data_IF_822979212315
#
_entry.id   IF_822979212315
#
_cell.length_a   1.000
_cell.length_b   1.000
_cell.length_c   1.000
_cell.angle_alpha   90.00
_cell.angle_beta   90.00
_cell.angle_gamma   90.00
#
_symmetry.space_group_name_H-M   'P 1'
#
loop_
_entity.id
_entity.type
_entity.pdbx_description
1 polymer ?
#
# COMPACT_ATOMS: atom_id res chain seq x y z
N UNK A 1 7.93 -14.31 -23.60
CA UNK A 1 8.60 -13.95 -22.51
C UNK A 1 7.70 -14.86 -21.64
N UNK A 2 8.52 -15.67 -20.21
CA UNK A 2 7.79 -16.22 -19.39
C UNK A 2 7.12 -15.23 -18.43
N UNK A 3 5.95 -14.66 -18.24
CA UNK A 3 5.50 -14.21 -16.58
C UNK A 3 5.77 -15.05 -15.72
N UNK A 4 6.43 -14.83 -14.35
CA UNK A 4 6.80 -15.43 -13.35
C UNK A 4 5.78 -14.52 -11.94
N UNK A 5 5.37 -13.08 -12.14
CA UNK A 5 4.86 -12.64 -11.22
C UNK A 5 4.00 -11.76 -11.47
N UNK A 6 2.98 -11.32 -11.25
CA UNK A 6 2.06 -10.51 -11.48
C UNK A 6 1.62 -9.31 -10.37
N UNK A 7 2.32 -8.39 -10.29
CA UNK A 7 1.81 -7.53 -9.24
C UNK A 7 0.57 -6.29 -9.70
N UNK A 8 -0.19 -6.01 -8.61
CA UNK A 8 -1.51 -5.45 -9.24
C UNK A 8 -1.77 -4.07 -7.56
N UNK A 9 -1.45 -2.68 -7.90
CA UNK A 9 -1.83 -1.93 -7.22
C UNK A 9 -3.84 -2.13 -6.80
N UNK A 10 -4.47 -2.00 -5.73
CA UNK A 10 -5.52 -2.01 -5.39
C UNK A 10 -6.61 -1.36 -5.56
N UNK A 11 -6.46 -0.05 -4.99
CA UNK A 11 -7.27 1.26 -4.99
C UNK A 11 -7.12 1.91 -6.42
N UNK A 12 -7.78 2.11 -7.36
CA UNK A 12 -7.46 2.93 -8.53
C UNK A 12 -7.76 2.32 -9.55
N UNK A 13 -6.49 0.96 -9.36
CA UNK A 13 -6.11 0.12 -10.73
C UNK A 13 -7.41 -1.34 -10.13
N UNK A 14 -7.30 -1.99 -9.54
CA UNK A 14 -8.04 -3.02 -9.08
C UNK A 14 -8.81 -3.53 -8.63
N UNK A 15 -9.40 -2.85 -7.36
CA UNK A 15 -10.57 -2.74 -7.35
C UNK A 15 -11.51 -1.67 -7.61
N UNK A 16 -12.94 -1.85 -8.17
CA UNK A 16 -14.14 -0.90 -8.25
C UNK A 16 -14.24 0.15 -6.90
N UNK A 17 -14.85 1.16 -7.95
CA UNK A 17 -14.97 2.85 -6.77
C UNK A 17 -15.89 2.13 -5.31
N UNK A 18 -17.12 1.00 -5.26
CA UNK A 18 -16.99 0.12 -4.45
C UNK A 18 -15.97 -0.43 -3.60
N UNK A 19 -14.72 -0.60 -3.88
CA UNK A 19 -13.83 -1.45 -3.10
C UNK A 19 -13.87 -3.06 -3.52
N UNK A 20 -14.43 -2.87 -4.85
CA UNK A 20 -14.91 -4.46 -4.89
C UNK A 20 -14.27 -4.83 -5.92
N UNK A 21 -14.08 -6.04 -6.70
CA UNK A 21 -13.66 -7.02 -7.05
C UNK A 21 -14.82 -8.30 -7.95
N UNK A 22 -14.76 -9.17 -8.86
CA UNK A 22 -14.94 -9.89 -9.56
C UNK A 22 -14.52 -11.16 -9.04
N UNK A 23 -14.87 -11.48 -8.02
CA UNK A 23 -14.23 -12.79 -7.12
C UNK A 23 -14.20 -14.30 -7.88
N UNK A 24 -15.61 -14.43 -8.34
CA UNK A 24 -15.37 -15.11 -9.17
C UNK A 24 -14.02 -15.44 -10.30
N UNK A 25 -14.49 -14.62 -11.03
CA UNK A 25 -13.62 -14.39 -11.87
C UNK A 25 -11.53 -14.69 -11.65
N UNK A 26 -11.69 -13.43 -10.17
CA UNK A 26 -10.44 -13.67 -9.88
C UNK A 26 -9.88 -15.56 -9.47
N UNK A 27 -10.86 -15.98 -8.89
CA UNK A 27 -10.39 -17.37 -8.29
C UNK A 27 -10.01 -17.94 -9.62
N UNK A 28 -10.83 -18.30 -10.71
CA UNK A 28 -10.83 -18.64 -11.96
C UNK A 28 -9.16 -18.05 -12.53
N UNK A 29 -8.79 -16.93 -13.01
CA UNK A 29 -7.56 -16.31 -13.06
C UNK A 29 -6.45 -16.81 -11.88
N UNK A 30 -6.44 -16.89 -10.71
CA UNK A 30 -5.67 -17.26 -9.97
C UNK A 30 -4.86 -19.06 -9.95
N UNK A 31 -6.48 -19.51 -10.01
CA UNK A 31 -6.06 -20.59 -10.44
C UNK A 31 -5.66 -21.25 -12.21
N UNK A 32 -5.93 -20.17 -13.00
CA UNK A 32 -4.96 -20.37 -14.27
C UNK A 32 -3.53 -20.02 -14.07
N UNK A 33 -2.91 -19.04 -13.18
CA UNK A 33 -1.64 -18.27 -12.49
C UNK A 33 -1.18 -20.24 -12.12
N UNK A 34 -1.63 -20.24 -11.14
CA UNK A 34 -1.05 -21.77 -10.53
C UNK A 34 -0.34 -22.29 -11.40
N UNK A 35 -1.48 -22.65 -12.11
CA UNK A 35 -1.33 -24.20 -13.25
C UNK A 35 -0.04 -23.62 -14.11
N UNK A 36 0.45 -21.72 -14.41
CA UNK A 36 1.39 -21.98 -15.23
C UNK A 36 2.42 -21.50 -14.77
N UNK A 37 2.27 -21.40 -13.07
CA UNK A 37 3.42 -20.84 -11.92
C UNK A 37 3.60 -19.32 -11.83
N UNK A 38 2.98 -19.12 -12.32
CA UNK A 38 2.65 -17.31 -12.08
C UNK A 38 2.02 -17.24 -10.57
N UNK A 39 2.78 -16.07 -9.90
CA UNK A 39 3.03 -15.69 -8.76
C UNK A 39 1.62 -14.64 -8.90
N UNK A 40 0.69 -14.21 -8.05
CA UNK A 40 0.12 -12.88 -7.99
C UNK A 40 0.59 -12.37 -7.00
N UNK A 41 0.88 -10.92 -7.09
CA UNK A 41 0.98 -9.87 -5.76
C UNK A 41 0.13 -8.96 -5.85
N UNK A 42 -0.90 -8.57 -4.57
CA UNK A 42 -1.45 -7.39 -4.45
C UNK A 42 -0.60 -6.49 -3.42
N UNK A 43 -0.37 -5.00 -3.90
CA UNK A 43 1.06 -4.32 -3.95
C UNK A 43 -0.48 -3.14 -3.22
N UNK A 44 -0.52 -2.50 -2.13
CA UNK A 44 -1.34 -1.20 -1.58
C UNK A 44 -0.27 -0.24 -0.29
N UNK A 45 -0.94 0.76 0.21
CA UNK A 45 -0.56 1.77 1.20
C UNK A 45 -1.73 0.84 2.54
N UNK A 46 -2.65 0.63 1.98
CA UNK A 46 -3.68 -0.32 2.95
C UNK A 46 -2.90 -1.09 3.78
N UNK A 47 -3.18 -1.57 4.93
CA UNK A 47 -2.39 -2.55 6.00
C UNK A 47 -2.57 -4.02 5.85
N UNK A 48 -1.57 -4.71 6.11
CA UNK A 48 -1.19 -5.99 6.17
C UNK A 48 -2.82 -6.57 6.16
N UNK A 49 -3.50 -6.31 7.35
CA UNK A 49 -4.94 -7.46 8.15
C UNK A 49 -5.85 -6.60 7.18
N UNK A 50 -6.38 -5.34 6.83
CA UNK A 50 -7.13 -4.77 5.38
C UNK A 50 -6.93 -6.00 4.43
N UNK A 51 -5.96 -6.15 3.59
CA UNK A 51 -5.49 -7.05 2.22
C UNK A 51 -5.83 -7.87 2.51
N UNK A 52 -5.49 -8.97 3.73
CA UNK A 52 -5.95 -10.46 4.35
C UNK A 52 -7.34 -10.45 4.28
N UNK A 53 -8.00 -9.37 4.68
CA UNK A 53 -9.20 -9.27 4.65
C UNK A 53 -10.12 -9.46 3.35
N UNK A 54 -9.62 -8.50 2.68
CA UNK A 54 -10.00 -8.40 1.08
C UNK A 54 -9.53 -10.04 0.13
N UNK A 55 -8.80 -10.76 0.85
CA UNK A 55 -8.39 -11.95 0.21
C UNK A 55 -8.69 -12.80 0.84
N UNK A 56 -9.62 -12.71 2.09
CA UNK A 56 -9.34 -13.95 3.10
C UNK A 56 -9.59 -15.44 2.48
N UNK A 57 -10.28 -15.24 1.43
CA UNK A 57 -10.52 -17.09 0.73
C UNK A 57 -9.03 -17.71 0.19
N UNK A 58 -8.27 -16.80 -0.14
CA UNK A 58 -7.08 -17.18 -1.03
C UNK A 58 -5.94 -16.46 -0.24
N UNK A 59 -5.89 -15.81 0.57
CA UNK A 59 -4.45 -15.35 1.50
C UNK A 59 -3.60 -16.13 1.51
N UNK A 60 -3.37 -17.08 2.01
CA UNK A 60 -2.46 -18.32 1.68
C UNK A 60 -1.95 -18.58 0.07
N UNK A 61 -2.28 -18.05 -0.79
CA UNK A 61 -1.94 -18.58 -2.14
C UNK A 61 -1.27 -16.82 -2.88
N UNK A 62 -1.56 -16.15 -2.20
CA UNK A 62 -0.85 -14.63 -2.95
C UNK A 62 0.17 -13.55 -2.05
N UNK A 63 0.65 -13.33 -2.76
CA UNK A 63 1.63 -12.98 -2.07
C UNK A 63 0.94 -10.82 -1.59
N UNK A 64 0.83 -10.45 -0.36
CA UNK A 64 0.38 -9.28 0.12
C UNK A 64 1.54 -8.14 0.35
N UNK A 65 1.63 -7.07 -0.54
CA UNK A 65 2.63 -6.27 -0.47
C UNK A 65 1.84 -5.05 -0.18
N UNK A 66 2.01 -5.22 1.62
CA UNK A 66 1.23 -3.70 2.55
C UNK A 66 2.02 -2.66 2.76
N UNK A 67 1.31 -1.53 3.72
CA UNK A 67 1.73 -0.03 4.33
C UNK A 67 2.85 0.39 3.10
N UNK A 68 2.58 0.71 1.98
CA UNK A 68 3.16 1.47 0.91
C UNK A 68 4.45 0.31 0.25
N UNK A 69 4.71 -0.53 0.97
CA UNK A 69 5.85 -1.42 0.54
C UNK A 69 6.43 -2.11 2.00
N UNK A 70 6.00 -1.57 2.57
CA UNK A 70 6.46 -1.83 4.46
C UNK A 70 6.90 -3.20 4.90
N UNK A 71 6.03 -3.66 4.44
CA UNK A 71 5.93 -5.50 4.81
C UNK A 71 5.39 -6.45 3.42
N UNK A 72 6.06 -7.50 3.19
CA UNK A 72 5.86 -8.14 2.17
C UNK A 72 5.45 -9.58 2.93
N UNK A 73 4.23 -10.59 2.83
CA UNK A 73 4.36 -11.74 3.15
C UNK A 73 4.01 -12.41 2.39
N UNK A 74 4.21 -13.61 2.44
CA UNK A 74 3.72 -15.01 1.24
C UNK A 74 3.90 -15.99 2.07
N UNK A 75 2.85 -16.90 2.08
CA UNK A 75 2.35 -17.92 2.57
C UNK A 75 2.43 -17.98 3.95
N UNK A 76 1.94 -16.78 4.61
CA UNK A 76 2.27 -16.24 6.60
C UNK A 76 3.16 -16.24 6.79
N UNK A 77 4.54 -16.13 5.87
CA UNK A 77 6.04 -15.94 6.19
C UNK A 77 6.33 -14.29 5.80
N UNK A 78 7.04 -13.89 6.27
CA UNK A 78 7.55 -12.72 6.07
C UNK A 78 8.51 -12.39 5.32
N UNK A 79 8.83 -11.82 4.22
CA UNK A 79 10.01 -12.02 3.13
C UNK A 79 10.43 -11.07 3.23
N UNK A 80 9.55 -9.85 3.56
CA UNK A 80 10.71 -8.85 3.76
C UNK A 80 9.37 -7.57 4.78
N UNK A 81 10.19 -7.05 5.87
CA UNK A 81 10.09 -6.15 6.83
C UNK A 81 11.02 -4.95 6.54
N UNK A 82 10.23 -3.81 6.99
CA UNK A 82 10.82 -2.21 6.94
C UNK A 82 9.92 -1.27 8.80
N UNK A 83 10.49 -1.58 9.72
CA UNK A 83 9.82 -1.30 10.70
C UNK A 83 9.95 -0.25 11.38
N UNK A 84 9.59 0.50 11.83
CA UNK A 84 9.69 1.84 12.98
C UNK A 84 10.02 1.27 14.15
N UNK A 85 11.08 1.79 14.78
CA UNK A 85 11.47 1.52 16.35
C UNK A 85 10.45 2.11 17.20
N UNK A 86 10.28 1.84 18.66
CA UNK A 86 9.62 2.79 19.39
C UNK A 86 10.15 3.84 19.57
N UNK A 87 11.42 3.84 19.51
CA UNK A 87 12.08 5.32 20.03
C UNK A 87 12.25 6.56 18.92
N UNK A 88 11.86 6.00 17.69
CA UNK A 88 11.82 6.37 16.29
C UNK A 88 10.82 7.17 15.95
N UNK A 89 9.54 6.09 15.88
CA UNK A 89 7.97 6.60 15.97
C UNK A 89 7.62 7.55 16.76
N UNK A 90 8.37 7.41 18.11
CA UNK A 90 7.83 8.42 19.31
C UNK A 90 8.50 9.88 18.89
N UNK A 91 10.20 10.37 18.71
CA UNK A 91 10.70 10.89 18.18
C UNK A 91 9.97 11.64 17.29
N UNK A 92 9.73 10.87 16.14
CA UNK A 92 8.74 11.49 14.65
C UNK A 92 7.38 12.30 15.32
N UNK A 93 6.81 11.35 16.24
CA UNK A 93 5.06 12.25 16.50
C UNK A 93 5.22 13.86 17.74
N UNK A 94 6.84 13.12 18.27
CA UNK A 94 7.19 14.34 18.96
C UNK A 94 7.62 15.87 18.32
N UNK A 95 8.15 15.24 16.75
CA UNK A 95 8.66 16.20 16.01
C UNK A 95 7.53 17.13 15.07
N UNK A 96 6.32 16.11 15.30
CA UNK A 96 5.74 16.22 14.42
C UNK A 96 3.97 17.25 14.76
N UNK A 97 4.27 17.34 16.17
CA UNK A 97 3.96 18.19 16.96
C UNK A 97 4.14 20.00 16.86
N UNK A 98 5.68 20.02 15.93
CA UNK A 98 5.79 21.45 15.87
C UNK A 98 5.46 21.92 14.63
N UNK A 99 4.90 20.88 13.55
CA UNK A 99 3.72 21.27 12.27
C UNK A 99 2.66 21.86 12.70
N UNK A 100 2.95 23.14 12.17
CA UNK A 100 1.69 24.18 12.72
C UNK A 100 0.22 23.64 12.15
N UNK A 101 0.06 22.12 10.74
CA UNK A 101 -0.92 21.69 9.85
C UNK A 101 -1.37 20.72 10.82
N UNK A 102 -0.25 19.78 12.14
CA UNK A 102 -0.72 18.58 12.50
C UNK A 102 -1.64 18.51 13.88
N UNK A 103 -2.79 17.73 13.58
CA UNK A 103 -3.29 17.33 14.89
C UNK A 103 -3.18 16.02 15.20
N UNK A 104 -2.51 15.94 16.58
CA UNK A 104 -2.30 14.48 17.43
C UNK A 104 -3.56 13.77 17.69
N UNK A 105 -4.67 14.53 17.85
CA UNK A 105 -6.02 13.70 17.78
C UNK A 105 -6.40 13.14 16.23
N UNK A 106 -5.66 13.70 15.27
CA UNK A 106 -5.62 13.06 13.82
C UNK A 106 -4.78 12.11 13.14
N UNK A 107 -3.97 11.06 14.21
CA UNK A 107 -3.11 10.63 14.09
C UNK A 107 -3.27 9.03 14.47
N UNK A 108 -2.55 8.02 13.29
CA UNK A 108 -2.80 6.90 13.58
C UNK A 108 -1.33 5.90 13.47
N UNK A 109 -1.00 4.71 14.01
CA UNK A 109 0.17 4.47 13.83
C UNK A 109 -0.69 2.45 13.33
N UNK A 110 0.27 2.25 12.06
CA UNK A 110 -0.37 1.03 11.53
C UNK A 110 1.12 -0.02 11.94
N UNK A 111 0.49 -1.68 12.77
CA UNK A 111 1.51 -2.12 13.27
C UNK A 111 0.62 -3.46 11.97
N UNK A 112 1.50 -4.36 12.97
CA UNK A 112 1.54 -5.88 12.43
C UNK A 112 0.22 -6.34 12.99
N UNK A 113 -0.11 -5.98 14.00
CA UNK A 113 -1.51 -6.90 14.64
C UNK A 113 -2.54 -6.35 14.74
N UNK A 114 -2.52 -4.53 14.33
CA UNK A 114 -3.12 -3.76 14.32
C UNK A 114 -2.72 -2.25 14.35
N UNK A 115 -4.20 -1.33 14.43
CA UNK A 115 -3.67 -0.04 14.19
C UNK A 115 -4.11 1.01 15.99
N UNK A 116 -2.89 1.78 15.94
CA UNK A 116 -3.04 2.10 17.24
C UNK A 116 -3.41 3.94 17.24
N UNK A 117 -4.49 4.86 17.88
CA UNK A 117 -4.48 6.17 18.34
C UNK A 117 -4.24 6.53 19.78
N UNK A 118 -4.52 7.70 19.83
CA UNK A 118 -4.76 7.98 21.15
C UNK A 118 -6.37 7.83 21.70
N UNK A 119 -6.11 7.57 22.73
CA UNK A 119 -7.37 8.07 23.55
C UNK A 119 -8.13 9.17 23.06
N UNK A 120 -7.51 10.51 22.83
CA UNK A 120 -8.16 11.52 22.81
C UNK A 120 -8.61 11.90 20.99
N UNK A 121 -8.52 10.74 20.41
CA UNK A 121 -8.38 10.82 18.90
C UNK A 121 -10.17 11.66 18.44
N UNK A 122 -9.59 12.39 17.51
CA UNK A 122 -11.40 12.81 17.08
C UNK A 122 -12.08 11.80 16.67
N UNK A 123 -13.50 12.02 16.72
CA UNK A 123 -13.91 11.06 16.38
C UNK A 123 -14.65 10.71 15.41
N UNK A 124 -14.91 11.62 14.41
CA UNK A 124 -14.88 12.03 12.96
C UNK A 124 -13.79 11.03 12.07
N UNK A 125 -12.27 11.56 12.46
CA UNK A 125 -10.99 10.60 12.29
C UNK A 125 -11.02 9.08 12.15
N UNK A 126 -11.36 8.74 13.65
CA UNK A 126 -11.89 7.87 13.65
C UNK A 126 -13.08 6.78 13.12
N UNK A 127 -13.97 7.36 13.03
CA UNK A 127 -14.72 6.85 11.92
C UNK A 127 -14.44 6.54 10.42
N UNK A 128 -13.47 7.43 10.12
CA UNK A 128 -13.08 7.33 9.22
C UNK A 128 -12.23 6.32 8.50
N UNK A 129 -11.60 6.26 9.83
CA UNK A 129 -10.15 5.21 9.63
C UNK A 129 -10.32 3.77 9.79
N UNK A 130 -11.80 3.71 10.38
CA UNK A 130 -12.55 2.14 10.62
C UNK A 130 -12.73 1.90 9.26
N UNK A 131 -13.17 2.49 8.10
CA UNK A 131 -12.91 1.94 6.70
C UNK A 131 -11.65 1.24 6.39
N UNK A 132 -10.81 1.40 7.03
CA UNK A 132 -9.61 1.16 6.06
C UNK A 132 -8.49 0.22 6.86
N UNK A 133 -8.66 0.26 8.06
CA UNK A 133 -7.68 -0.56 9.04
C UNK A 133 -8.61 -1.00 10.35
N UNK A 134 -8.74 -2.40 10.29
CA UNK A 134 -8.64 -3.14 11.15
C UNK A 134 -7.78 -2.96 12.61
N UNK A 135 -8.84 -3.85 13.61
CA UNK A 135 -8.42 -3.56 15.05
C UNK A 135 -7.52 -2.57 15.25
N UNK A 136 -8.53 -1.63 15.60
CA UNK A 136 -7.76 0.51 15.90
C UNK A 136 -8.11 0.18 17.66
N UNK A 137 -6.84 0.00 18.23
CA UNK A 137 -6.87 0.19 19.96
C UNK A 137 -6.46 1.44 20.22
N UNK A 138 -7.13 1.53 21.34
CA UNK A 138 -6.83 3.18 21.53
C UNK A 138 -5.42 3.13 22.83
N UNK A 139 -4.27 3.50 22.81
CA UNK A 139 -3.85 3.80 24.08
C UNK A 139 -3.48 5.13 24.61
N UNK A 140 -3.22 5.34 25.96
CA UNK A 140 -2.63 6.78 26.26
C UNK A 140 -1.51 7.55 25.59
N UNK A 141 -0.76 6.69 25.51
CA UNK A 141 0.89 7.33 24.95
C UNK A 141 0.83 6.09 23.59
N UNK A 142 2.04 6.59 22.86
CA UNK A 142 2.45 5.46 21.95
C UNK A 142 3.34 4.57 22.37
N UNK A 143 4.12 5.43 23.43
CA UNK A 143 5.14 3.93 23.91
C UNK A 143 4.13 3.15 24.69
N UNK A 144 2.85 3.06 24.70
CA UNK A 144 2.25 1.03 25.04
C UNK A 144 2.04 0.75 23.65
N UNK A 145 2.66 0.77 22.84
CA UNK A 145 2.69 -0.06 21.82
C UNK A 145 3.51 -1.09 21.68
N UNK A 146 2.80 -2.34 21.79
CA UNK A 146 3.80 -3.74 21.71
C UNK A 146 3.61 -4.38 20.59
N UNK A 147 3.66 -3.52 19.24
CA UNK A 147 3.81 -4.30 17.73
C UNK A 147 4.97 -3.65 16.77
N UNK A 148 4.93 -4.08 15.71
CA UNK A 148 5.80 -3.78 14.78
C UNK A 148 5.14 -2.49 14.05
N UNK A 149 5.90 -1.26 14.19
CA UNK A 149 4.83 -0.33 13.80
C UNK A 149 5.50 -0.01 12.23
N UNK A 150 4.87 -0.11 11.03
CA UNK A 150 5.17 -0.32 9.80
C UNK A 150 4.88 1.57 9.01
N UNK A 151 4.09 2.22 9.56
CA UNK A 151 3.87 3.66 9.28
C UNK A 151 3.02 4.62 10.09
N UNK A 152 2.75 5.83 9.89
CA UNK A 152 2.15 6.59 10.65
C UNK A 152 1.09 7.18 9.60
N UNK A 153 -0.06 7.52 9.83
CA UNK A 153 -1.51 8.02 9.32
C UNK A 153 -1.65 9.26 10.02
N UNK A 154 -1.63 10.60 9.17
CA UNK A 154 -2.25 11.47 10.10
C UNK A 154 -3.12 12.35 8.72
N UNK A 155 -4.31 12.96 8.74
CA UNK A 155 -5.26 13.81 8.08
C UNK A 155 -4.73 15.52 8.62
N UNK A 156 -4.07 15.99 7.30
CA UNK A 156 -4.29 17.27 7.62
C UNK A 156 -5.67 18.54 6.25
N UNK A 157 -5.65 19.56 6.52
CA UNK A 157 -6.87 20.13 5.54
C UNK A 157 -6.35 20.18 4.52
N UNK A 158 -7.19 20.27 3.28
CA UNK A 158 -7.18 19.73 2.17
C UNK A 158 -6.63 21.36 1.56
N UNK A 159 -6.49 22.30 2.00
CA UNK A 159 -5.86 23.51 1.92
C UNK A 159 -4.24 23.59 1.84
N UNK A 160 -3.57 22.96 2.95
CA UNK A 160 -2.46 22.52 3.77
C UNK A 160 -1.67 21.40 3.16
N UNK A 161 -2.37 20.39 2.70
CA UNK A 161 -2.11 19.17 2.20
C UNK A 161 -0.51 19.13 1.84
N UNK A 162 -0.34 20.34 0.71
CA UNK A 162 0.96 20.46 0.23
C UNK A 162 2.03 20.77 1.11
N UNK A 163 1.57 21.95 1.41
CA UNK A 163 2.56 22.33 2.71
C UNK A 163 2.84 21.20 3.41
N UNK A 164 1.63 20.62 4.34
CA UNK A 164 2.19 19.64 5.22
C UNK A 164 2.72 18.16 5.15
N UNK A 165 2.78 18.16 3.56
CA UNK A 165 3.72 16.71 3.17
C UNK A 165 5.29 17.21 3.03
N UNK A 166 5.37 18.59 2.37
CA UNK A 166 6.49 19.13 2.28
C UNK A 166 7.23 19.32 3.87
N UNK A 167 5.99 19.91 4.60
CA UNK A 167 6.71 19.94 6.08
C UNK A 167 7.12 18.63 6.30
N UNK A 168 6.56 17.37 6.72
CA UNK A 168 7.28 16.29 7.25
C UNK A 168 8.47 15.46 6.21
N UNK A 169 8.32 15.56 5.28
CA UNK A 169 9.43 15.23 4.17
C UNK A 169 10.73 16.59 4.60
N UNK A 170 10.65 17.43 5.02
CA UNK A 170 11.80 18.59 4.96
C UNK A 170 12.20 18.59 6.67
N UNK A 171 11.27 18.09 7.49
CA UNK A 171 11.87 18.50 8.49
C UNK A 171 12.02 17.33 9.76
N UNK A 172 11.14 15.96 9.43
CA UNK A 172 11.19 14.61 10.18
C UNK A 172 12.69 13.77 9.08
N UNK A 173 13.64 13.40 9.56
CA UNK A 173 14.82 12.80 8.85
C UNK A 173 14.45 11.31 8.60
N UNK A 174 14.61 10.09 8.17
CA UNK A 174 14.35 9.04 7.92
C UNK A 174 13.38 8.94 6.96
N UNK A 175 12.67 9.40 7.13
CA UNK A 175 11.03 9.58 6.24
C UNK A 175 10.56 10.22 5.07
N UNK A 176 9.73 9.64 4.53
CA UNK A 176 9.13 10.36 3.44
C UNK A 176 7.31 9.85 3.62
N UNK A 177 6.98 11.28 3.27
CA UNK A 177 5.42 11.33 3.11
C UNK A 177 5.01 11.43 2.10
N UNK A 178 3.71 10.63 1.92
CA UNK A 178 3.04 10.53 0.40
C UNK A 178 1.58 10.82 0.58
N UNK A 179 0.89 11.74 -0.04
CA UNK A 179 -0.52 12.46 0.06
C UNK A 179 -1.37 10.75 -0.66
N UNK A 180 -2.18 9.82 -0.16
CA UNK A 180 -2.82 8.87 -0.22
C UNK A 180 -4.26 9.07 -0.59
N UNK A 181 -4.65 10.38 -0.81
CA UNK A 181 -6.26 11.22 -1.65
C UNK A 181 -6.91 11.20 -0.37
N UNK A 182 -7.63 12.63 -0.79
CA UNK A 182 -8.64 13.46 0.14
C UNK A 182 -7.17 14.35 1.01
N UNK A 183 -7.37 13.94 2.13
CA UNK A 183 -6.87 15.02 3.30
C UNK A 183 -5.73 13.75 4.08
N UNK A 184 -5.13 12.66 3.57
CA UNK A 184 -4.75 11.79 4.31
C UNK A 184 -3.28 11.46 3.78
N UNK A 185 -2.28 12.22 4.88
CA UNK A 185 -0.89 11.96 4.32
C UNK A 185 -0.19 10.47 5.05
N UNK A 186 0.06 9.29 4.45
CA UNK A 186 1.15 8.20 4.99
C UNK A 186 2.21 8.91 5.38
N UNK A 187 3.12 8.34 6.35
CA UNK A 187 4.37 8.63 6.68
C UNK A 187 5.12 7.22 6.75
N UNK A 188 5.99 7.14 5.85
CA UNK A 188 6.67 5.34 6.39
C UNK A 188 7.99 5.82 5.71
N UNK A 189 8.76 4.92 6.15
CA UNK A 189 10.89 5.01 6.13
C UNK A 189 10.93 5.29 4.66
N UNK A 190 12.07 6.45 4.70
CA UNK A 190 12.79 7.13 3.03
C UNK A 190 13.17 6.36 2.12
N UNK A 191 13.33 4.74 2.33
CA UNK A 191 13.76 3.93 1.81
C UNK A 191 12.65 2.88 1.53
N UNK A 192 11.64 3.10 1.52
CA UNK A 192 10.30 2.20 1.51
C UNK A 192 9.43 2.47 0.23
N UNK A 193 9.12 2.08 -0.61
CA UNK A 193 8.06 1.72 -1.39
C UNK A 193 7.61 0.67 -2.04
N UNK A 194 7.17 0.83 -3.07
CA UNK A 194 5.96 -0.95 -3.70
C UNK A 194 7.47 -1.23 -4.73
N UNK A 195 7.91 -0.35 -5.09
CA UNK A 195 9.23 -1.01 -6.13
C UNK A 195 10.02 -1.74 -5.32
N UNK A 196 10.77 -1.04 -4.08
CA UNK A 196 11.93 -1.85 -3.16
C UNK A 196 10.70 -3.31 -2.74
N UNK A 197 9.10 -2.98 -2.62
CA UNK A 197 8.90 -4.03 -2.13
C UNK A 197 8.91 -5.30 -3.24
N UNK A 198 8.80 -4.77 -4.44
CA UNK A 198 8.97 -5.79 -5.88
C UNK A 198 10.20 -6.10 -5.99
N UNK A 199 11.18 -5.05 -6.07
CA UNK A 199 12.84 -5.44 -5.97
C UNK A 199 13.13 -6.70 -4.69
N UNK A 200 12.59 -7.13 -3.72
CA UNK A 200 12.94 -7.89 -2.64
C UNK A 200 12.44 -9.49 -3.22
N UNK A 201 10.83 -8.98 -3.65
CA UNK A 201 10.57 -9.88 -3.85
C UNK A 201 11.14 -10.88 -5.14
N UNK A 202 11.51 -10.13 -6.38
CA UNK A 202 12.20 -10.49 -7.21
C UNK A 202 12.88 -11.11 -7.06
N UNK A 203 14.61 -10.86 -5.84
CA UNK A 203 15.39 -11.29 -5.72
C UNK A 203 15.21 -12.82 -4.83
N UNK A 204 14.11 -12.48 -3.86
CA UNK A 204 13.86 -13.76 -3.16
C UNK A 204 13.21 -14.80 -3.90
N UNK A 205 12.48 -14.98 -5.34
CA UNK A 205 11.82 -15.77 -5.88
C UNK A 205 13.23 -15.90 -7.03
N UNK A 206 14.32 -15.30 -7.04
CA UNK A 206 14.85 -15.74 -8.27
C UNK A 206 14.70 -15.30 -9.66
N UNK A 207 13.67 -14.43 -9.65
CA UNK A 207 13.45 -13.85 -10.94
C UNK A 207 13.62 -12.67 -11.44
N UNK A 208 13.49 -12.76 -12.85
CA UNK A 208 14.30 -10.56 -13.14
C UNK A 208 13.34 -10.15 -13.53
N UNK A 209 13.48 -8.87 -13.59
CA UNK A 209 12.31 -7.89 -14.18
C UNK A 209 11.31 -7.97 -15.30
N UNK A 210 12.32 -8.92 -16.47
CA UNK A 210 11.50 -9.00 -17.50
C UNK A 210 10.29 -10.17 -17.31
N UNK A 211 10.27 -10.87 -16.03
CA UNK A 211 9.48 -11.65 -16.23
C UNK A 211 8.30 -11.63 -15.07
N UNK A 212 8.34 -9.77 -14.75
CA UNK A 212 7.55 -9.30 -13.99
C UNK A 212 6.42 -8.22 -14.45
N UNK A 213 5.01 -8.44 -14.28
CA UNK A 213 4.03 -7.39 -14.62
C UNK A 213 3.27 -6.74 -13.69
N UNK A 214 3.72 -5.83 -13.66
CA UNK A 214 2.82 -4.65 -12.76
C UNK A 214 1.73 -3.60 -13.54
N UNK A 215 0.57 -3.36 -12.26
CA UNK A 215 -0.38 -2.87 -12.86
C UNK A 215 -0.57 -1.41 -11.13
N UNK A 216 -1.16 -0.59 -12.16
CA UNK A 216 -0.87 0.90 -11.30
C UNK A 216 -1.71 2.19 -12.07
N UNK A 217 -1.51 2.94 -10.82
CA UNK A 217 -2.27 4.19 -11.29
C UNK A 217 -1.81 5.53 -10.59
N UNK A 218 -1.50 5.57 -9.24
CA UNK A 218 -0.69 6.74 -9.10
C UNK A 218 0.85 6.71 -8.65
N UNK A 219 1.25 7.60 -8.02
CA UNK A 219 2.36 8.04 -7.61
C UNK A 219 2.98 7.11 -6.71
N UNK A 220 2.84 6.72 -5.83
CA UNK A 220 3.03 5.67 -4.68
C UNK A 220 3.46 4.45 -5.66
N UNK A 221 3.08 3.79 -7.09
CA UNK A 221 2.92 3.23 -8.10
C UNK A 221 4.35 3.36 -8.68
N UNK A 222 4.71 4.68 -9.02
CA UNK A 222 5.95 4.98 -9.57
C UNK A 222 7.17 4.35 -9.65
N UNK A 223 7.70 4.11 -8.82
CA UNK A 223 9.05 2.65 -8.48
C UNK A 223 8.44 1.26 -8.87
N UNK A 224 7.26 1.22 -8.35
CA UNK A 224 7.28 -0.21 -9.09
C UNK A 224 6.63 -0.26 -10.15
N UNK A 225 6.15 0.65 -10.93
CA UNK A 225 6.20 0.53 -12.23
C UNK A 225 7.48 0.45 -12.92
N UNK A 226 7.99 1.54 -12.45
CA UNK A 226 10.09 1.11 -13.30
C UNK A 226 10.61 0.25 -13.16
N UNK A 227 10.58 -0.54 -12.13
CA UNK A 227 11.06 -1.46 -11.71
C UNK A 227 11.20 -2.79 -12.28
N UNK A 228 9.89 -2.80 -13.22
CA UNK A 228 9.10 -4.48 -13.40
C UNK A 228 9.40 -4.23 -14.98
N UNK A 229 9.44 -4.96 -15.96
CA UNK A 229 9.34 -5.07 -17.08
C UNK A 229 8.51 -4.92 -18.22
N UNK A 230 7.42 -5.08 -17.28
CA UNK A 230 5.38 -5.24 -18.39
C UNK A 230 5.02 -3.70 -17.02
N UNK A 231 5.11 -2.70 -17.34
CA UNK A 231 4.21 -1.69 -16.81
C UNK A 231 2.39 -1.46 -17.87
N UNK A 232 1.74 -2.06 -16.50
CA UNK A 232 0.44 -1.55 -17.84
C UNK A 232 -0.58 -0.62 -16.50
N UNK A 233 -1.26 0.37 -17.10
CA UNK A 233 -2.03 1.25 -16.29
C UNK A 233 -3.48 1.06 -16.47
N UNK A 234 -4.15 1.41 -15.79
CA UNK A 234 -5.78 1.74 -15.89
C UNK A 234 -5.94 3.16 -16.61
N UNK A 235 -7.10 3.21 -17.73
CA UNK A 235 -7.31 4.83 -18.25
C UNK A 235 -7.40 6.31 -16.85
N UNK A 236 -7.75 5.60 -16.13
CA UNK A 236 -7.84 6.83 -15.19
C UNK A 236 -6.19 7.04 -14.54
N UNK A 237 -5.53 6.57 -14.57
CA UNK A 237 -3.81 6.75 -14.08
C UNK A 237 -3.55 7.71 -14.25
N UNK A 238 -2.72 8.18 -13.49
CA UNK A 238 -2.21 9.60 -13.67
C UNK A 238 -1.26 9.80 -14.89
N UNK A 239 -0.56 10.86 -15.19
CA UNK A 239 -0.43 11.06 -16.54
C UNK A 239 1.20 10.44 -16.52
N UNK A 240 1.60 10.55 -15.28
CA UNK A 240 3.27 10.16 -15.18
C UNK A 240 3.71 9.11 -15.10
N UNK A 241 2.24 7.77 -14.57
CA UNK A 241 1.90 6.23 -14.92
C UNK A 241 1.69 5.74 -16.42
N UNK A 242 0.50 6.95 -16.89
CA UNK A 242 0.51 6.33 -18.39
C UNK A 242 1.76 6.52 -19.25
N UNK A 243 2.84 7.16 -19.00
CA UNK A 243 3.85 7.64 -19.76
C UNK A 243 4.85 6.27 -19.50
N UNK A 244 5.09 5.54 -18.32
CA UNK A 244 5.95 4.22 -18.01
C UNK A 244 4.69 3.16 -18.97
N UNK A 245 3.54 3.20 -18.62
CA UNK A 245 2.76 2.11 -19.15
C UNK A 245 3.07 1.61 -20.76
N UNK A 246 3.31 0.24 -21.27
CA UNK A 246 3.64 -0.17 -22.57
C UNK A 246 2.06 -0.37 -22.85
N UNK A 247 1.10 -0.87 -21.75
CA UNK A 247 -0.01 -0.61 -22.24
C UNK A 247 -1.23 -0.14 -21.00
N UNK A 248 -2.56 0.48 -22.01
CA UNK A 248 -3.53 1.30 -20.91
C UNK A 248 -4.57 0.31 -21.29
N UNK A 249 -5.38 -0.27 -20.14
CA UNK A 249 -6.25 -0.61 -20.15
C UNK A 249 -7.48 0.10 -19.75
N UNK A 250 -9.20 -0.33 -20.11
CA UNK A 250 -10.11 0.44 -20.10
C UNK A 250 -10.08 1.12 -18.14
N UNK A 251 -10.79 1.29 -17.58
CA UNK A 251 -11.15 2.60 -16.09
C UNK A 251 -11.39 1.21 -15.48
N UNK A 252 -10.45 1.56 -14.47
CA UNK A 252 -10.67 0.60 -13.24
C UNK A 252 -12.22 -0.37 -12.34
N UNK A 253 -13.29 0.76 -12.68
CA UNK A 253 -14.23 0.54 -12.46
C UNK A 253 -15.42 -0.75 -12.70
N UNK A 254 -14.49 -0.67 -14.48
CA UNK A 254 -15.03 -1.61 -14.83
C UNK A 254 -14.37 -3.23 -14.55
N UNK A 255 -13.83 -3.12 -13.85
CA UNK A 255 -12.95 -4.86 -13.58
C UNK A 255 -11.96 -4.50 -15.19
N UNK A 256 -11.05 -3.26 -15.96
CA UNK A 256 -10.58 -4.07 -16.61
C UNK A 256 -8.80 -4.88 -16.75
N UNK A 257 -8.52 -4.47 -15.61
CA UNK A 257 -7.35 -5.35 -15.28
C UNK A 257 -7.13 -6.42 -14.79
N UNK A 258 -8.58 -7.02 -13.78
CA UNK A 258 -9.01 -8.70 -13.69
C UNK A 258 -9.27 -9.54 -14.91
N UNK A 259 -10.05 -8.17 -16.28
CA UNK A 259 -10.02 -8.83 -17.86
C UNK A 259 -8.74 -9.12 -18.53
N UNK A 260 -7.99 -8.34 -18.23
CA UNK A 260 -6.44 -8.47 -18.95
C UNK A 260 -5.68 -9.88 -18.19
N UNK A 261 -5.84 -9.98 -17.11
CA UNK A 261 -5.39 -10.75 -16.85
C UNK A 261 -5.87 -12.38 -16.75
N UNK A 262 -7.01 -12.12 -17.40
CA UNK A 262 -7.16 -13.17 -17.83
C UNK A 262 -7.65 -13.66 -19.15
N UNK A 263 -7.73 -12.91 -19.93
CA UNK A 263 -7.41 -12.87 -21.56
C UNK A 263 -5.82 -13.01 -21.91
N UNK A 264 -4.88 -12.23 -21.89
CA UNK A 264 -3.85 -12.56 -22.04
C UNK A 264 -2.78 -12.76 -21.02
N UNK A 265 -2.94 -13.24 -20.22
CA UNK A 265 -1.86 -14.33 -19.16
C UNK A 265 -2.45 -15.39 -18.99
#
# INVERSE_FOLDING_TARGET
MEIKLVATDMDGTFLDENHEFDQALFLKVLKKFQEKGIYFAAASGRPLLSLKTIFKEVQDQIICIAENGSVVEFHGEDVYEATMSPDFYQAMFAKLQECPYFDKNKCLLTGKRGSYVLKTVDPDYLAASQNYNENIQKVSNFSEIDDLVFKMTTNFDQEVLVEGEAWVTQNVEGVKAMTTGYECIDIVLDYVDKGVAIQALMDQLGISRDQVLAFGDNLNDLHMMQVVGHAIAPENARPEILELAETVVGHHSTGSVLRYMEEEL
#
